data_IF_523566010016
#
_entry.id   IF_523566010016
#
_cell.length_a   1.000
_cell.length_b   1.000
_cell.length_c   1.000
_cell.angle_alpha   90.00
_cell.angle_beta   90.00
_cell.angle_gamma   90.00
#
_symmetry.space_group_name_H-M   'P 1'
#
loop_
_entity.id
_entity.type
_entity.pdbx_description
1 polymer ?
#
# COMPACT_ATOMS: atom_id res chain seq x y z
N UNK A 1 36.72 -12.21 -16.39
CA UNK A 1 36.20 -12.10 -15.05
C UNK A 1 37.24 -11.10 -14.29
N UNK A 2 36.27 -10.12 -14.11
CA UNK A 2 36.64 -9.06 -13.10
C UNK A 2 36.40 -9.27 -11.95
N UNK A 3 37.35 -9.82 -10.80
CA UNK A 3 37.26 -9.63 -9.67
C UNK A 3 37.25 -8.38 -9.07
N UNK A 4 35.89 -8.33 -8.85
CA UNK A 4 35.49 -6.89 -7.75
C UNK A 4 36.22 -7.31 -6.40
N UNK A 5 36.39 -6.08 -6.20
CA UNK A 5 38.00 -5.55 -5.59
C UNK A 5 37.54 -6.16 -4.55
N UNK A 6 38.79 -6.90 -3.37
CA UNK A 6 38.61 -7.85 -2.36
C UNK A 6 38.48 -6.42 -1.21
N UNK A 7 37.21 -6.85 0.06
CA UNK A 7 37.49 -6.49 1.27
C UNK A 7 37.74 -7.74 2.29
N UNK A 8 39.11 -6.85 2.29
CA UNK A 8 40.05 -7.76 3.31
C UNK A 8 39.75 -7.96 4.47
N UNK A 9 39.23 -9.09 5.15
CA UNK A 9 38.64 -9.49 6.55
C UNK A 9 39.93 -10.24 7.39
N UNK A 10 40.52 -9.31 8.11
CA UNK A 10 41.58 -9.96 8.82
C UNK A 10 41.39 -11.04 9.78
N UNK A 11 40.82 -11.90 9.73
CA UNK A 11 40.36 -13.16 10.84
C UNK A 11 40.69 -14.49 9.79
N UNK A 12 42.11 -14.41 9.94
CA UNK A 12 42.82 -15.29 8.93
C UNK A 12 42.68 -17.40 8.78
N UNK A 13 41.10 -17.49 9.09
CA UNK A 13 40.81 -19.14 9.58
C UNK A 13 39.39 -19.42 9.01
N UNK A 14 38.65 -18.34 8.45
CA UNK A 14 37.05 -18.77 8.82
C UNK A 14 36.41 -17.72 7.26
N UNK A 15 36.86 -18.02 6.32
CA UNK A 15 36.39 -17.45 4.55
C UNK A 15 36.19 -18.93 3.93
N UNK A 16 34.48 -18.85 3.45
CA UNK A 16 34.02 -19.38 2.68
C UNK A 16 33.79 -18.48 1.23
N UNK A 17 34.79 -19.30 -0.02
CA UNK A 17 34.53 -18.68 -1.68
C UNK A 17 32.95 -19.23 -1.61
N UNK A 18 31.76 -18.01 -2.10
CA UNK A 18 30.62 -18.33 -2.69
C UNK A 18 30.47 -17.67 -3.97
N UNK A 19 29.46 -18.12 -4.73
CA UNK A 19 29.67 -17.94 -6.17
C UNK A 19 28.23 -17.29 -6.21
N UNK A 20 27.89 -16.11 -6.61
CA UNK A 20 26.19 -15.82 -6.95
C UNK A 20 26.61 -15.48 -8.33
N UNK A 21 25.89 -15.68 -8.93
CA UNK A 21 25.84 -15.66 -10.58
C UNK A 21 27.09 -16.17 -11.20
N UNK A 22 27.56 -15.10 -11.83
CA UNK A 22 29.31 -14.89 -12.27
C UNK A 22 30.34 -14.38 -11.40
N UNK A 23 29.54 -13.68 -10.15
CA UNK A 23 30.76 -13.17 -9.07
C UNK A 23 31.41 -14.06 -8.11
N UNK A 24 32.26 -13.50 -7.34
CA UNK A 24 32.82 -14.77 -6.72
C UNK A 24 33.16 -13.67 -5.00
N UNK A 25 32.58 -13.74 -4.61
CA UNK A 25 32.71 -13.36 -3.05
C UNK A 25 33.49 -14.47 -1.42
N UNK A 26 33.94 -13.16 -1.32
CA UNK A 26 34.58 -13.59 -0.31
C UNK A 26 33.87 -13.38 1.44
N UNK A 27 33.25 -14.70 2.36
CA UNK A 27 32.28 -14.76 3.10
C UNK A 27 32.61 -15.05 4.39
N UNK A 28 32.72 -14.78 5.54
CA UNK A 28 32.61 -15.59 6.85
C UNK A 28 32.01 -16.27 7.05
N UNK A 29 32.51 -17.43 7.31
CA UNK A 29 31.81 -18.73 7.71
C UNK A 29 30.62 -18.64 8.84
N UNK A 30 30.55 -17.79 9.42
CA UNK A 30 29.84 -17.01 10.62
C UNK A 30 28.79 -16.80 9.74
N UNK A 31 28.23 -16.49 8.79
CA UNK A 31 27.22 -15.88 8.25
C UNK A 31 26.20 -16.72 7.72
N UNK A 32 26.90 -18.09 7.71
CA UNK A 32 26.04 -19.24 7.52
C UNK A 32 25.95 -20.55 8.86
N UNK A 33 25.78 -19.96 10.00
CA UNK A 33 26.27 -20.30 11.33
C UNK A 33 25.06 -20.75 11.56
N UNK A 34 23.60 -20.01 11.38
CA UNK A 34 22.41 -19.96 12.16
C UNK A 34 21.27 -20.61 10.99
N UNK A 35 22.62 -20.93 10.04
CA UNK A 35 21.56 -22.29 8.79
C UNK A 35 20.75 -23.23 9.14
N UNK A 36 19.86 -23.99 9.01
CA UNK A 36 19.35 -24.97 9.19
C UNK A 36 20.31 -26.52 8.45
N UNK A 37 20.62 -27.17 9.26
CA UNK A 37 21.72 -28.15 8.70
C UNK A 37 20.81 -28.93 7.33
N UNK A 38 20.08 -28.71 7.01
CA UNK A 38 19.48 -29.57 5.58
C UNK A 38 19.96 -28.64 4.80
N UNK A 39 19.87 -27.36 4.95
CA UNK A 39 20.28 -26.51 3.97
C UNK A 39 21.78 -26.10 3.95
N UNK A 40 22.39 -26.44 5.01
CA UNK A 40 24.02 -26.21 4.74
C UNK A 40 24.53 -27.40 3.63
N UNK A 41 23.78 -28.56 4.21
CA UNK A 41 24.12 -29.58 3.69
C UNK A 41 23.63 -30.09 2.01
N UNK A 42 22.41 -29.29 1.47
CA UNK A 42 22.60 -28.28 0.42
C UNK A 42 23.17 -27.79 -0.27
N UNK A 43 23.86 -26.81 -0.10
CA UNK A 43 24.76 -26.01 0.10
C UNK A 43 26.04 -27.00 -0.82
N UNK A 44 26.15 -27.94 0.46
CA UNK A 44 27.62 -28.68 -0.03
C UNK A 44 28.55 -28.04 0.91
N UNK A 45 28.56 -27.95 2.16
CA UNK A 45 29.45 -27.49 3.14
C UNK A 45 30.36 -28.63 4.05
N UNK A 46 29.78 -29.76 3.52
CA UNK A 46 30.18 -31.29 4.21
C UNK A 46 31.29 -31.87 3.14
N UNK A 47 31.01 -31.35 1.53
CA UNK A 47 32.11 -31.67 0.41
C UNK A 47 33.49 -31.03 0.32
N UNK A 48 32.97 -30.11 1.31
CA UNK A 48 34.28 -28.92 0.71
C UNK A 48 34.71 -28.04 -0.19
N UNK A 49 33.12 -28.06 -0.83
CA UNK A 49 32.91 -26.95 -1.38
C UNK A 49 32.88 -25.63 -0.82
N UNK A 50 33.43 -24.31 -1.18
CA UNK A 50 33.54 -22.87 -0.72
C UNK A 50 35.45 -22.37 -0.25
N UNK A 51 35.65 -24.09 -0.55
CA UNK A 51 37.33 -23.89 -0.33
C UNK A 51 38.48 -22.46 -0.79
N UNK A 52 37.34 -22.85 -2.08
CA UNK A 52 38.10 -22.19 -3.06
C UNK A 52 37.47 -21.57 -4.20
N UNK A 53 38.33 -20.61 -5.00
CA UNK A 53 37.60 -19.87 -5.90
C UNK A 53 37.59 -20.54 -7.06
N UNK A 54 37.71 -22.07 -7.26
CA UNK A 54 37.89 -23.49 -8.21
C UNK A 54 36.77 -24.17 -7.93
N UNK A 55 36.18 -24.34 -6.35
CA UNK A 55 35.49 -24.92 -5.79
C UNK A 55 34.07 -24.04 -4.78
N UNK A 56 33.88 -23.19 -5.30
CA UNK A 56 32.86 -22.35 -4.47
C UNK A 56 31.58 -22.85 -4.26
N UNK A 57 30.74 -22.10 -2.69
CA UNK A 57 29.47 -22.43 -2.74
C UNK A 57 28.82 -21.44 -3.60
N UNK A 58 28.03 -22.19 -4.23
CA UNK A 58 27.15 -21.67 -5.46
C UNK A 58 25.60 -21.51 -4.57
N UNK A 59 25.43 -19.92 -4.53
CA UNK A 59 24.20 -19.07 -4.41
C UNK A 59 23.48 -18.94 -5.60
N UNK A 60 22.14 -19.27 -5.30
CA UNK A 60 21.19 -18.91 -6.83
C UNK A 60 20.22 -18.17 -6.01
N UNK A 61 19.47 -17.61 -6.89
CA UNK A 61 18.17 -17.06 -7.10
C UNK A 61 18.20 -15.46 -6.03
N UNK A 62 19.16 -14.78 -6.46
CA UNK A 62 19.29 -13.29 -6.40
C UNK A 62 20.26 -12.62 -7.13
N UNK A 63 19.35 -11.44 -7.16
CA UNK A 63 20.80 -10.63 -7.78
C UNK A 63 22.25 -10.46 -7.25
N UNK A 64 22.82 -10.07 -8.23
CA UNK A 64 24.41 -9.97 -7.44
C UNK A 64 24.68 -9.49 -6.67
N UNK A 65 23.79 -7.74 -7.16
CA UNK A 65 23.87 -6.31 -6.09
C UNK A 65 23.14 -6.94 -4.91
N UNK A 66 22.23 -7.86 -4.76
CA UNK A 66 21.75 -7.75 -3.53
C UNK A 66 22.53 -8.71 -2.88
N UNK A 67 22.91 -9.71 -3.00
CA UNK A 67 24.32 -9.95 -2.33
C UNK A 67 25.16 -8.79 -1.68
N UNK A 68 25.44 -8.14 -2.48
CA UNK A 68 26.49 -7.16 -2.34
C UNK A 68 26.02 -6.41 -0.97
N UNK A 69 25.25 -5.84 -1.37
CA UNK A 69 24.93 -5.11 -0.48
C UNK A 69 24.26 -5.60 1.17
N UNK A 70 23.86 -6.92 0.98
CA UNK A 70 23.25 -7.67 2.11
C UNK A 70 24.61 -8.12 2.73
N UNK A 71 25.49 -8.36 2.20
CA UNK A 71 27.12 -8.78 2.62
C UNK A 71 27.88 -7.46 3.09
N UNK A 72 28.03 -6.58 2.59
CA UNK A 72 28.09 -4.97 3.13
C UNK A 72 27.63 -4.71 4.21
N UNK A 73 26.04 -4.75 4.46
CA UNK A 73 25.34 -4.59 5.59
C UNK A 73 25.91 -5.59 6.70
N UNK A 74 26.04 -6.94 6.70
CA UNK A 74 26.72 -7.86 7.09
C UNK A 74 28.01 -7.74 8.47
N UNK A 75 28.76 -7.15 7.54
CA UNK A 75 30.36 -6.19 7.99
C UNK A 75 30.44 -5.23 8.68
N UNK A 76 29.54 -4.64 8.36
CA UNK A 76 29.24 -2.69 9.10
C UNK A 76 27.92 -3.19 10.27
N UNK A 77 27.73 -4.48 10.54
CA UNK A 77 26.49 -4.37 11.43
C UNK A 77 27.66 -4.49 12.74
N UNK A 78 27.20 -3.75 13.75
CA UNK A 78 26.51 -2.99 14.10
C UNK A 78 26.59 -1.81 14.19
N UNK A 79 27.02 -1.05 13.50
CA UNK A 79 27.33 0.44 12.84
C UNK A 79 27.00 0.89 11.57
N UNK A 80 25.33 0.25 11.20
CA UNK A 80 25.00 0.49 10.17
C UNK A 80 24.15 1.58 10.20
N UNK A 81 24.71 2.66 9.34
CA UNK A 81 23.74 4.00 9.08
C UNK A 81 23.02 3.88 8.69
N UNK A 82 21.24 3.81 8.88
CA UNK A 82 20.15 3.24 8.34
C UNK A 82 19.93 4.46 7.28
N UNK A 83 20.19 5.94 7.32
CA UNK A 83 19.73 7.11 6.79
C UNK A 83 20.41 7.01 5.42
N UNK A 84 21.86 5.98 5.45
CA UNK A 84 22.70 5.77 3.62
C UNK A 84 21.67 5.03 2.65
N UNK A 85 21.15 4.21 3.42
CA UNK A 85 20.74 3.02 2.93
C UNK A 85 19.60 3.57 1.87
N UNK A 86 19.40 3.26 0.71
CA UNK A 86 18.39 3.34 -0.48
C UNK A 86 17.24 2.32 0.40
N UNK A 87 16.08 2.32 0.01
CA UNK A 87 15.03 1.64 0.28
C UNK A 87 15.57 -0.05 -0.59
N UNK A 88 15.87 0.56 -1.84
CA UNK A 88 16.26 -1.32 -2.36
C UNK A 88 17.03 -1.92 -1.86
N UNK A 89 18.52 -1.10 -1.05
CA UNK A 89 19.04 -2.37 -0.27
C UNK A 89 18.93 -2.00 0.74
N UNK A 90 18.25 -1.58 1.30
CA UNK A 90 17.26 -2.00 2.74
C UNK A 90 16.48 -3.51 2.53
N UNK A 91 15.59 -3.25 1.60
CA UNK A 91 14.74 -4.44 1.34
C UNK A 91 15.50 -5.58 0.61
N UNK A 92 16.87 -5.53 0.11
CA UNK A 92 18.14 -6.83 -0.08
C UNK A 92 17.96 -7.14 1.32
N UNK A 93 19.02 -6.55 1.93
CA UNK A 93 19.73 -6.75 3.30
C UNK A 93 18.35 -7.41 3.98
N UNK A 94 17.07 -6.83 4.25
CA UNK A 94 15.65 -7.48 4.90
C UNK A 94 15.30 -8.78 4.48
N UNK A 95 15.39 -9.06 3.20
CA UNK A 95 15.19 -10.45 2.46
C UNK A 95 16.06 -11.61 2.99
N UNK A 96 17.76 -11.27 2.64
CA UNK A 96 18.77 -12.23 2.81
C UNK A 96 18.95 -12.02 3.99
N UNK A 97 18.85 -11.29 4.79
CA UNK A 97 19.18 -11.53 6.38
C UNK A 97 18.25 -12.69 6.82
N UNK A 98 16.77 -12.67 6.29
CA UNK A 98 15.64 -13.56 6.48
C UNK A 98 16.23 -14.61 5.81
N UNK A 99 17.07 -15.24 4.44
CA UNK A 99 17.09 -16.00 3.91
C UNK A 99 18.13 -16.95 4.47
N UNK A 100 18.82 -16.54 5.38
CA UNK A 100 20.73 -16.75 5.93
C UNK A 100 20.61 -16.79 7.44
N UNK A 101 18.97 -16.57 7.63
CA UNK A 101 18.78 -16.72 9.29
C UNK A 101 19.61 -15.73 10.07
N UNK A 102 20.46 -14.95 9.75
CA UNK A 102 20.76 -14.29 10.67
C UNK A 102 19.69 -12.85 11.48
N UNK A 103 19.70 -13.45 12.88
CA UNK A 103 18.65 -13.09 13.38
C UNK A 103 19.02 -11.41 13.78
N UNK A 104 20.18 -11.19 14.11
CA UNK A 104 20.05 -9.63 14.09
C UNK A 104 20.13 -8.77 13.28
N UNK A 105 20.81 -8.91 12.14
CA UNK A 105 20.63 -8.01 11.00
C UNK A 105 18.82 -8.09 10.69
N UNK A 106 18.33 -9.08 10.33
CA UNK A 106 16.84 -9.52 10.18
C UNK A 106 16.00 -8.39 10.90
N UNK A 107 16.27 -8.52 11.89
CA UNK A 107 15.75 -7.45 12.76
C UNK A 107 16.02 -6.44 13.25
N UNK A 108 16.84 -5.99 13.07
CA UNK A 108 17.50 -4.46 12.87
C UNK A 108 16.71 -3.86 11.30
N UNK A 109 17.06 -4.96 10.06
CA UNK A 109 16.33 -4.66 8.82
C UNK A 109 14.77 -4.36 8.85
N UNK A 110 14.15 -4.94 9.37
CA UNK A 110 12.33 -4.73 9.52
C UNK A 110 12.10 -4.25 10.33
N UNK A 111 12.95 -3.65 11.19
CA UNK A 111 12.68 -2.32 12.48
C UNK A 111 12.76 -1.11 11.59
N UNK A 112 14.01 -0.80 11.04
CA UNK A 112 14.17 0.27 10.13
C UNK A 112 13.05 0.48 8.69
N UNK A 113 12.72 -1.29 8.01
CA UNK A 113 11.73 -0.95 7.14
C UNK A 113 10.73 0.13 7.50
N UNK A 114 10.53 -0.92 8.84
CA UNK A 114 8.84 -0.25 9.22
C UNK A 114 9.24 1.17 9.97
N UNK A 115 10.17 1.90 10.38
CA UNK A 115 10.46 3.05 10.57
C UNK A 115 10.34 4.53 9.44
N UNK A 116 11.29 3.48 8.34
CA UNK A 116 10.90 4.44 6.90
C UNK A 116 9.97 4.69 6.28
N UNK A 117 9.05 3.52 6.56
CA UNK A 117 7.76 3.32 5.24
C UNK A 117 6.71 4.11 6.63
N UNK A 118 6.76 4.10 7.76
CA UNK A 118 5.37 4.42 8.70
C UNK A 118 5.72 5.93 9.53
N UNK A 119 7.03 6.07 9.78
CA UNK A 119 6.94 7.75 10.60
C UNK A 119 7.55 8.17 9.43
N UNK A 120 8.48 8.32 8.64
CA UNK A 120 8.84 9.47 7.83
C UNK A 120 7.59 10.30 7.47
N UNK A 121 8.34 11.60 7.37
CA UNK A 121 7.48 12.89 6.90
C UNK A 121 7.23 12.44 5.40
N UNK A 122 8.17 12.08 4.64
CA UNK A 122 8.24 11.92 3.40
C UNK A 122 8.53 10.47 3.38
N UNK A 123 7.24 9.66 2.89
CA UNK A 123 7.85 7.96 2.65
C UNK A 123 8.75 7.70 1.87
N UNK A 124 9.49 6.80 1.58
CA UNK A 124 9.99 6.51 0.39
C UNK A 124 9.35 5.71 -0.53
N UNK A 125 8.29 5.20 0.09
CA UNK A 125 7.17 4.24 -1.03
C UNK A 125 6.49 5.28 -1.74
N UNK A 126 6.62 7.05 -1.62
CA UNK A 126 5.96 7.54 -2.01
C UNK A 126 5.97 7.93 -3.74
N UNK A 127 7.51 7.83 -3.79
CA UNK A 127 7.95 7.53 -5.14
C UNK A 127 8.95 6.72 -5.25
N UNK A 128 8.82 5.56 -4.81
CA UNK A 128 9.83 3.62 -5.13
C UNK A 128 8.66 3.27 -6.46
N UNK A 129 9.87 2.81 -7.33
CA UNK A 129 9.05 2.07 -8.24
C UNK A 129 8.05 0.80 -8.13
N UNK A 130 7.05 0.56 -8.88
CA UNK A 130 6.17 -0.08 -9.03
C UNK A 130 6.80 -1.86 -7.98
N UNK A 131 8.08 -2.27 -8.52
CA UNK A 131 8.39 -3.49 -8.22
C UNK A 131 8.92 -3.53 -6.63
N UNK A 132 9.54 -2.08 -6.25
CA UNK A 132 9.82 -2.07 -5.23
C UNK A 132 8.61 -1.84 -3.99
N UNK A 133 7.52 -1.14 -4.25
CA UNK A 133 6.41 -1.39 -3.44
C UNK A 133 6.02 -2.89 -3.62
N UNK A 134 6.21 -3.92 -4.99
CA UNK A 134 5.74 -5.24 -4.42
C UNK A 134 6.16 -5.82 -3.65
N UNK A 135 7.89 -5.75 -3.80
CA UNK A 135 8.79 -6.54 -2.94
C UNK A 135 8.54 -6.23 -1.41
N UNK A 136 8.23 -4.28 -1.04
CA UNK A 136 8.15 -4.02 0.21
C UNK A 136 6.82 -5.01 0.60
N UNK A 137 6.02 -5.46 0.19
CA UNK A 137 4.64 -6.10 0.18
C UNK A 137 5.12 -6.91 0.81
N UNK A 138 5.14 -8.45 -0.18
CA UNK A 138 5.58 -9.04 0.04
C UNK A 138 6.79 -9.95 1.16
N UNK A 139 7.92 -8.73 1.57
CA UNK A 139 8.60 -8.53 2.95
C UNK A 139 7.45 -8.60 4.01
N UNK A 140 6.87 -7.75 4.26
CA UNK A 140 5.98 -7.42 5.55
C UNK A 140 4.87 -8.56 5.45
N UNK A 141 4.52 -9.12 4.50
CA UNK A 141 3.72 -10.27 4.79
C UNK A 141 4.80 -11.54 5.60
N UNK A 142 5.97 -11.76 4.72
CA UNK A 142 6.90 -12.59 5.55
C UNK A 142 7.36 -12.64 6.88
N UNK A 143 6.95 -11.31 7.52
CA UNK A 143 7.77 -10.43 8.84
C UNK A 143 6.19 -10.78 9.26
N UNK A 144 5.46 -10.62 8.79
CA UNK A 144 4.14 -10.48 9.69
C UNK A 144 3.51 -8.84 10.10
N UNK A 145 4.24 -7.88 9.22
CA UNK A 145 4.49 -6.45 9.43
C UNK A 145 2.82 -5.62 8.89
N UNK A 146 2.27 -6.04 9.48
CA UNK A 146 0.62 -5.52 9.21
C UNK A 146 0.63 -3.92 8.82
N UNK A 147 1.70 -3.22 9.72
CA UNK A 147 1.59 -1.62 9.56
C UNK A 147 2.65 -1.46 8.22
N UNK A 148 3.81 -2.41 7.66
CA UNK A 148 4.17 -1.94 6.58
C UNK A 148 2.92 -2.31 5.50
N UNK A 149 2.61 -3.08 5.84
CA UNK A 149 1.12 -3.95 4.32
C UNK A 149 0.29 -2.75 4.17
N UNK A 150 0.06 -2.07 5.06
CA UNK A 150 -1.09 -0.61 4.95
C UNK A 150 -0.26 0.27 4.69
N UNK A 151 1.03 0.82 4.83
CA UNK A 151 1.68 1.85 4.95
C UNK A 151 2.30 1.66 2.66
N UNK A 152 2.53 0.27 2.35
CA UNK A 152 2.64 0.06 1.04
C UNK A 152 0.75 0.42 0.52
N UNK A 153 -0.04 -0.12 0.73
CA UNK A 153 -1.06 0.20 -0.04
C UNK A 153 -1.43 1.38 0.22
N UNK A 154 -1.26 2.14 1.00
CA UNK A 154 -1.67 3.56 1.34
C UNK A 154 -1.11 4.42 0.41
N UNK A 155 0.31 3.97 -0.13
CA UNK A 155 1.70 4.73 -1.11
C UNK A 155 0.69 3.93 -2.89
N UNK A 156 0.68 3.51 -2.67
CA UNK A 156 0.24 2.74 -4.03
C UNK A 156 -1.33 3.31 -4.27
N UNK A 157 -2.76 3.17 -3.47
CA UNK A 157 -3.28 3.89 -3.65
C UNK A 157 -3.28 5.67 -4.07
N UNK A 158 -2.34 6.26 -3.46
CA UNK A 158 -2.02 7.82 -3.27
C UNK A 158 -1.40 8.15 -4.95
N UNK A 159 -0.39 7.11 -5.10
CA UNK A 159 0.18 7.30 -6.24
C UNK A 159 -0.90 7.06 -7.95
N UNK A 160 -1.84 5.90 -7.63
CA UNK A 160 -2.82 5.73 -9.00
C UNK A 160 -3.79 7.05 -8.72
N UNK A 161 -4.16 7.72 -7.42
CA UNK A 161 -4.75 9.36 -7.31
C UNK A 161 -4.03 10.42 -7.62
N UNK A 162 -3.04 10.59 -7.51
CA UNK A 162 -2.03 11.48 -8.52
C UNK A 162 -1.54 10.89 -9.85
N UNK A 163 -2.54 9.31 -10.45
CA UNK A 163 -1.84 9.39 -12.04
C UNK A 163 -0.86 9.35 -12.50
N UNK A 164 0.19 8.89 -10.99
CA UNK A 164 1.75 8.54 -11.30
C UNK A 164 1.59 6.75 -11.73
N UNK A 165 0.58 6.25 -10.94
CA UNK A 165 0.43 4.94 -11.77
C UNK A 165 -0.63 4.44 -12.14
N UNK A 166 -0.51 3.24 -12.78
CA UNK A 166 -1.77 2.91 -13.62
C UNK A 166 -2.83 2.28 -12.39
N UNK A 167 -3.64 1.91 -12.46
CA UNK A 167 -5.18 1.14 -11.93
C UNK A 167 -4.82 -0.20 -12.10
N UNK A 168 -4.80 -0.49 -13.37
CA UNK A 168 -4.31 -1.81 -13.88
C UNK A 168 -3.29 -2.68 -13.00
N UNK A 169 -2.02 -2.37 -12.92
CA UNK A 169 -1.26 -2.86 -12.54
C UNK A 169 -1.02 -3.15 -11.32
N UNK A 170 -1.85 -1.79 -10.30
CA UNK A 170 -2.34 -2.28 -8.96
C UNK A 170 -3.91 -3.36 -8.96
N UNK A 171 -4.66 -3.29 -9.54
CA UNK A 171 -5.21 -4.45 -9.55
C UNK A 171 -5.49 -5.73 -9.97
N UNK A 172 -3.96 -6.28 -10.72
CA UNK A 172 -3.15 -6.68 -10.96
C UNK A 172 -2.77 -7.68 -10.00
N UNK A 173 -1.66 -7.00 -8.75
CA UNK A 173 -1.47 -7.10 -7.90
C UNK A 173 -1.98 -7.33 -7.10
N UNK A 174 -2.95 -6.73 -6.77
CA UNK A 174 -4.15 -6.93 -5.50
C UNK A 174 -4.94 -8.34 -6.05
N UNK A 175 -5.28 -8.66 -7.02
CA UNK A 175 -6.10 -9.93 -7.22
C UNK A 175 -4.91 -11.16 -7.02
N UNK A 176 -3.76 -11.05 -7.69
CA UNK A 176 -2.78 -12.22 -7.67
C UNK A 176 -2.48 -12.55 -6.17
N UNK A 177 -2.52 -11.59 -5.23
CA UNK A 177 -2.50 -11.68 -3.39
C UNK A 177 -3.67 -11.75 -2.53
N UNK A 178 -4.76 -11.82 -3.43
CA UNK A 178 -6.30 -11.59 -2.74
C UNK A 178 -6.44 -10.80 -1.81
N UNK A 179 -6.18 -9.10 -2.59
CA UNK A 179 -6.22 -8.28 -1.45
C UNK A 179 -7.41 -7.68 -1.22
N UNK A 180 -8.52 -8.36 -1.19
CA UNK A 180 -10.06 -8.15 -0.85
C UNK A 180 -10.30 -6.40 -0.93
N UNK A 181 -9.56 -5.77 0.03
CA UNK A 181 -10.20 -4.75 0.07
C UNK A 181 -9.09 -3.19 -0.56
N UNK A 182 -7.60 -3.60 -0.71
CA UNK A 182 -6.86 -2.73 -1.52
C UNK A 182 -7.68 -3.17 -3.22
N UNK A 183 -8.35 -4.54 -3.64
CA UNK A 183 -8.84 -4.52 -4.97
C UNK A 183 -10.06 -4.14 -5.41
N UNK A 184 -11.21 -3.51 -4.31
CA UNK A 184 -11.98 -2.95 -4.50
C UNK A 184 -11.77 -1.12 -4.31
N UNK A 185 -10.63 -0.95 -3.65
CA UNK A 185 -10.06 0.63 -3.96
C UNK A 185 -9.55 0.93 -5.43
N UNK A 186 -8.84 0.06 -5.64
CA UNK A 186 -8.45 -0.53 -7.34
C UNK A 186 -9.52 -0.17 -7.98
N UNK A 187 -10.37 -0.67 -8.41
CA UNK A 187 -11.36 -1.01 -9.23
C UNK A 187 -12.18 0.34 -9.24
N UNK A 188 -12.19 1.08 -7.51
CA UNK A 188 -13.11 2.18 -8.12
C UNK A 188 -12.54 2.99 -8.64
N UNK A 189 -10.94 3.57 -8.41
CA UNK A 189 -10.06 4.79 -8.63
C UNK A 189 -10.27 3.78 -10.18
N UNK A 190 -10.26 3.26 -10.86
CA UNK A 190 -9.93 2.85 -12.14
C UNK A 190 -11.19 3.12 -13.11
N UNK A 191 -12.50 2.91 -12.04
CA UNK A 191 -13.83 3.48 -12.80
C UNK A 191 -13.98 5.40 -13.01
N UNK A 192 -13.59 5.55 -12.09
CA UNK A 192 -13.23 7.25 -11.61
C UNK A 192 -12.27 7.77 -13.53
N UNK A 193 -11.25 7.08 -13.71
CA UNK A 193 -10.02 6.93 -14.28
C UNK A 193 -10.87 7.03 -16.27
N UNK A 194 -11.53 5.83 -15.70
CA UNK A 194 -12.71 5.44 -16.96
C UNK A 194 -13.60 6.36 -17.38
N UNK A 195 -14.47 7.04 -16.65
CA UNK A 195 -15.11 8.20 -16.72
C UNK A 195 -14.82 9.64 -16.78
N UNK A 196 -13.52 9.87 -16.77
CA UNK A 196 -12.93 11.18 -16.13
C UNK A 196 -12.04 11.07 -18.06
N UNK A 197 -12.14 10.26 -19.16
CA UNK A 197 -11.28 9.85 -20.01
C UNK A 197 -12.72 9.80 -21.22
N UNK A 198 -13.94 9.66 -20.71
CA UNK A 198 -15.03 9.62 -21.30
C UNK A 198 -15.68 10.88 -22.06
N UNK A 199 -15.76 11.70 -23.32
CA UNK A 199 -15.54 12.53 -23.18
C UNK A 199 -17.38 13.32 -23.36
N UNK A 200 -17.79 14.01 -22.12
CA UNK A 200 -18.50 14.44 -21.03
C UNK A 200 -20.08 13.74 -21.28
N UNK A 201 -20.06 12.84 -22.59
CA UNK A 201 -21.27 12.21 -22.70
C UNK A 201 -21.88 10.69 -21.86
N UNK A 202 -21.34 11.00 -20.65
CA UNK A 202 -21.34 9.71 -19.66
C UNK A 202 -20.41 8.61 -19.85
N UNK A 203 -20.81 7.72 -19.23
CA UNK A 203 -19.72 6.76 -19.39
C UNK A 203 -20.13 5.78 -19.77
N UNK A 204 -20.14 5.32 -20.96
CA UNK A 204 -21.06 4.24 -21.94
C UNK A 204 -21.01 2.63 -21.42
N UNK A 205 -21.33 1.91 -21.32
CA UNK A 205 -21.40 0.36 -21.34
C UNK A 205 -20.13 -0.17 -21.58
N UNK A 206 -20.22 0.35 -23.08
CA UNK A 206 -19.32 -0.06 -23.94
C UNK A 206 -17.80 0.17 -23.50
N UNK A 207 -17.91 1.46 -22.62
CA UNK A 207 -16.06 1.58 -22.43
C UNK A 207 -15.92 0.27 -20.74
N UNK A 208 -16.41 0.13 -20.33
CA UNK A 208 -15.73 -0.89 -19.08
C UNK A 208 -15.89 -1.94 -20.09
N UNK A 209 -16.50 -2.44 -20.67
CA UNK A 209 -16.35 -3.77 -21.54
C UNK A 209 -15.09 -3.44 -22.31
N UNK A 210 -14.39 -2.56 -22.76
CA UNK A 210 -13.34 -2.41 -23.79
C UNK A 210 -11.81 -2.70 -22.91
N UNK A 211 -12.07 -2.95 -21.70
CA UNK A 211 -10.99 -2.57 -20.92
C UNK A 211 -10.09 -3.93 -21.38
N UNK A 212 -8.85 -3.76 -20.98
CA UNK A 212 -7.85 -4.59 -20.40
C UNK A 212 -7.60 -5.76 -19.71
N UNK A 213 -8.75 -5.83 -18.35
CA UNK A 213 -9.16 -6.60 -17.46
C UNK A 213 -9.20 -7.99 -18.20
N UNK A 214 -8.87 -9.44 -16.98
CA UNK A 214 -9.58 -10.50 -17.31
C UNK A 214 -11.38 -10.18 -16.91
N UNK A 215 -12.18 -10.87 -17.85
CA UNK A 215 -13.32 -11.14 -17.87
C UNK A 215 -14.27 -10.98 -16.54
N UNK A 216 -13.85 -11.63 -15.46
CA UNK A 216 -13.96 -11.74 -13.99
C UNK A 216 -13.86 -10.67 -13.55
N UNK A 217 -12.88 -9.79 -13.62
CA UNK A 217 -12.47 -8.43 -13.05
C UNK A 217 -13.59 -7.34 -13.74
N UNK A 218 -13.85 -7.36 -15.03
CA UNK A 218 -14.86 -6.64 -15.67
C UNK A 218 -16.15 -6.90 -15.50
N UNK A 219 -16.65 -8.33 -15.18
CA UNK A 219 -18.00 -8.71 -14.11
C UNK A 219 -17.74 -7.99 -12.73
N UNK A 220 -17.10 -7.67 -11.71
CA UNK A 220 -16.61 -6.81 -10.80
C UNK A 220 -16.88 -5.38 -10.83
N UNK A 221 -16.20 -5.05 -11.65
CA UNK A 221 -16.44 -3.31 -12.03
C UNK A 221 -17.69 -3.00 -12.43
N UNK A 222 -18.51 -3.79 -13.29
CA UNK A 222 -19.69 -3.34 -13.78
C UNK A 222 -20.75 -3.78 -12.72
N UNK A 223 -20.86 -4.88 -11.47
CA UNK A 223 -21.24 -4.46 -10.17
C UNK A 223 -20.97 -3.25 -9.62
N UNK A 224 -19.83 -3.14 -9.21
CA UNK A 224 -19.36 -1.74 -8.84
C UNK A 224 -20.20 -0.45 -9.00
N UNK A 225 -19.77 -0.27 -10.67
CA UNK A 225 -20.10 0.79 -11.47
C UNK A 225 -21.98 0.88 -11.14
N UNK A 226 -22.76 -0.25 -10.97
CA UNK A 226 -24.14 -0.13 -10.80
C UNK A 226 -24.74 -0.40 -9.30
N UNK A 227 -23.54 -0.24 -8.11
CA UNK A 227 -23.76 -0.58 -6.76
C UNK A 227 -23.72 1.10 -6.43
N UNK A 228 -22.54 1.53 -7.15
CA UNK A 228 -21.99 2.84 -6.46
C UNK A 228 -23.04 4.01 -6.99
N UNK A 229 -23.94 3.91 -8.08
CA UNK A 229 -24.39 4.96 -8.68
C UNK A 229 -25.79 4.54 -7.65
N UNK A 230 -26.53 3.71 -7.75
CA UNK A 230 -27.69 3.59 -6.57
C UNK A 230 -27.17 4.02 -5.19
N UNK A 231 -26.00 4.04 -5.00
CA UNK A 231 -25.74 4.61 -3.70
C UNK A 231 -25.45 5.68 -3.91
N UNK A 232 -25.37 6.59 -4.93
CA UNK A 232 -25.14 8.03 -5.17
C UNK A 232 -26.41 8.77 -4.84
N UNK A 233 -27.57 7.88 -5.68
CA UNK A 233 -28.50 8.28 -5.67
C UNK A 233 -29.35 7.80 -4.28
N UNK A 234 -28.93 7.30 -3.66
CA UNK A 234 -29.10 6.69 -2.17
C UNK A 234 -28.79 7.83 -1.16
N UNK A 235 -27.42 8.37 -1.57
CA UNK A 235 -26.88 9.77 -0.28
C UNK A 235 -27.87 10.84 -0.74
N UNK A 236 -28.53 11.40 -1.78
CA UNK A 236 -29.39 12.29 -1.61
C UNK A 236 -30.50 12.42 -0.84
N UNK A 237 -31.19 10.70 -0.38
CA UNK A 237 -32.33 10.39 0.28
C UNK A 237 -31.63 10.14 1.81
N UNK A 238 -30.72 9.34 2.30
CA UNK A 238 -30.03 8.57 3.25
C UNK A 238 -29.57 9.77 4.48
N UNK A 239 -29.05 11.15 4.18
CA UNK A 239 -28.39 12.26 5.09
C UNK A 239 -28.74 12.62 6.09
N UNK A 240 -30.22 13.16 5.36
CA UNK A 240 -31.31 13.96 6.17
C UNK A 240 -31.40 14.08 7.80
N UNK A 241 -30.96 12.47 8.44
CA UNK A 241 -31.11 12.28 9.95
C UNK A 241 -29.69 12.80 10.81
N UNK A 242 -30.00 13.65 11.70
CA UNK A 242 -29.08 14.17 12.46
C UNK A 242 -28.32 12.87 14.23
N UNK A 243 -29.35 11.99 13.49
CA UNK A 243 -29.07 10.72 14.83
C UNK A 243 -29.25 11.55 16.08
N UNK A 244 -28.73 11.32 17.02
CA UNK A 244 -28.85 11.63 18.17
C UNK A 244 -28.50 13.26 18.61
N UNK A 245 -29.44 13.60 20.09
CA UNK A 245 -29.86 14.83 20.32
C UNK A 245 -27.82 14.90 21.04
N UNK A 246 -27.16 16.23 20.03
CA UNK A 246 -25.99 16.92 20.79
C UNK A 246 -25.87 17.33 22.35
N UNK A 247 -25.14 16.75 23.70
CA UNK A 247 -25.34 17.29 24.75
C UNK A 247 -25.09 19.15 25.01
N UNK A 248 -26.27 19.21 25.48
CA UNK A 248 -26.58 20.77 25.80
C UNK A 248 -27.75 21.13 25.07
N UNK A 249 -27.67 20.64 23.66
CA UNK A 249 -28.77 20.97 22.60
C UNK A 249 -30.40 21.29 23.22
N UNK A 250 -31.04 22.49 23.42
CA UNK A 250 -32.32 22.76 24.00
C UNK A 250 -33.45 22.75 22.91
N UNK A 251 -33.03 22.47 21.40
CA UNK A 251 -33.50 22.64 20.50
C UNK A 251 -33.37 22.06 19.16
N UNK A 252 -32.57 20.59 19.73
CA UNK A 252 -32.70 19.61 18.66
C UNK A 252 -33.17 19.19 17.51
N UNK A 253 -35.26 19.50 17.92
CA UNK A 253 -35.92 18.86 16.88
C UNK A 253 -35.79 19.98 15.54
N UNK A 254 -35.68 21.74 16.16
CA UNK A 254 -35.04 22.21 15.20
C UNK A 254 -33.54 21.89 14.15
N UNK A 255 -32.91 21.39 15.22
CA UNK A 255 -31.33 21.45 14.21
C UNK A 255 -31.44 20.09 13.46
N UNK A 256 -32.50 19.32 13.58
CA UNK A 256 -32.70 18.10 12.79
C UNK A 256 -33.45 18.60 11.39
N UNK A 257 -34.41 19.44 11.84
CA UNK A 257 -35.36 20.00 10.61
C UNK A 257 -34.34 21.03 9.91
N UNK A 258 -33.29 21.77 10.13
CA UNK A 258 -32.65 22.73 9.70
C UNK A 258 -31.86 22.34 8.86
N UNK A 259 -31.28 20.90 9.36
CA UNK A 259 -29.92 19.82 8.74
C UNK A 259 -30.92 19.50 7.88
N UNK A 260 -31.67 18.66 7.99
CA UNK A 260 -32.81 17.83 6.78
C UNK A 260 -33.12 19.06 5.47
N UNK A 261 -33.16 20.06 5.62
CA UNK A 261 -33.78 20.93 4.80
C UNK A 261 -32.77 21.40 3.92
N UNK A 262 -31.58 21.64 4.79
CA UNK A 262 -29.94 22.24 4.19
C UNK A 262 -29.31 20.96 3.34
N UNK A 263 -29.76 19.72 4.14
CA UNK A 263 -29.08 18.73 3.22
C UNK A 263 -29.59 18.80 2.41
N UNK A 264 -30.92 18.46 1.79
CA UNK A 264 -32.11 18.22 0.28
C UNK A 264 -31.39 19.66 -0.33
N UNK A 265 -31.54 20.55 -0.09
CA UNK A 265 -30.62 21.63 -0.95
C UNK A 265 -29.29 21.51 -1.18
N UNK A 266 -28.60 21.02 -0.36
CA UNK A 266 -27.22 20.84 -0.81
C UNK A 266 -26.82 19.65 -1.67
N UNK A 267 -27.88 18.98 -1.57
CA UNK A 267 -28.00 17.33 -2.02
C UNK A 267 -27.63 17.73 -3.95
N UNK A 268 -28.86 18.61 -4.33
CA UNK A 268 -29.91 19.09 -5.48
C UNK A 268 -28.73 20.14 -5.94
N UNK A 269 -27.28 20.29 -5.31
CA UNK A 269 -26.32 21.24 -6.11
C UNK A 269 -25.64 20.85 -7.47
N UNK A 270 -25.63 21.40 -8.35
CA UNK A 270 -25.38 20.78 -9.74
C UNK A 270 -23.60 20.37 -9.27
N UNK A 271 -23.60 19.13 -9.40
CA UNK A 271 -22.09 18.36 -9.30
C UNK A 271 -21.55 18.06 -10.71
N UNK A 272 -20.15 18.99 -11.10
CA UNK A 272 -19.63 18.38 -12.21
C UNK A 272 -19.15 17.04 -12.54
N UNK A 273 -18.12 16.54 -11.43
CA UNK A 273 -17.68 15.26 -11.09
C UNK A 273 -18.13 13.85 -11.74
N UNK A 274 -17.56 12.79 -11.65
CA UNK A 274 -17.98 11.64 -11.81
C UNK A 274 -19.06 10.80 -10.87
N UNK A 275 -20.30 10.63 -11.69
CA UNK A 275 -21.46 10.46 -10.83
C UNK A 275 -21.09 8.97 -9.52
N UNK A 276 -19.92 8.36 -10.18
CA UNK A 276 -19.57 6.88 -9.43
C UNK A 276 -18.34 7.27 -8.15
N UNK A 277 -18.16 9.28 -8.45
CA UNK A 277 -16.82 9.69 -6.97
C UNK A 277 -17.68 9.61 -6.17
N UNK A 278 -18.13 9.12 -5.09
CA UNK A 278 -18.75 9.05 -3.79
C UNK A 278 -17.66 9.84 -2.84
N UNK A 279 -16.82 9.76 -3.00
CA UNK A 279 -15.53 10.34 -1.76
C UNK A 279 -15.98 11.89 -2.00
N UNK A 280 -15.29 11.82 -3.51
CA UNK A 280 -15.14 13.85 -4.45
C UNK A 280 -16.92 14.19 -3.83
N UNK A 281 -18.00 13.76 -3.80
CA UNK A 281 -19.20 14.04 -3.64
C UNK A 281 -19.52 14.62 -2.42
N UNK A 282 -19.35 13.43 -1.93
CA UNK A 282 -19.20 13.96 -0.14
C UNK A 282 -18.35 15.39 0.55
N UNK A 283 -17.05 14.76 -0.03
CA UNK A 283 -16.01 16.39 0.62
C UNK A 283 -16.99 17.11 -0.33
N UNK A 284 -17.30 17.43 -1.35
CA UNK A 284 -17.84 18.96 -1.91
C UNK A 284 -19.39 18.99 -1.11
N UNK A 285 -20.08 18.32 -0.37
CA UNK A 285 -21.34 18.13 0.17
C UNK A 285 -20.68 19.11 1.74
N UNK A 286 -19.80 18.36 2.17
CA UNK A 286 -19.26 18.41 3.05
C UNK A 286 -18.81 20.20 3.17
N UNK A 287 -18.18 20.36 2.58
CA UNK A 287 -17.48 21.94 2.30
C UNK A 287 -18.96 22.86 2.16
N UNK A 288 -19.38 22.54 1.35
CA UNK A 288 -20.97 23.26 1.20
C UNK A 288 -21.70 23.77 2.32
N UNK A 289 -22.03 22.60 3.46
CA UNK A 289 -22.48 22.61 4.82
C UNK A 289 -21.65 23.27 5.46
N UNK A 290 -20.58 22.79 5.32
CA UNK A 290 -19.64 23.74 6.26
C UNK A 290 -19.51 25.29 6.22
N UNK A 291 -19.80 25.69 5.38
CA UNK A 291 -19.95 27.31 4.56
C UNK A 291 -21.11 27.84 4.68
N UNK A 292 -22.32 27.12 5.01
CA UNK A 292 -23.81 27.42 5.45
C UNK A 292 -24.05 28.23 6.19
N UNK A 293 -24.27 29.71 6.21
CA UNK A 293 -24.44 30.35 7.03
C UNK A 293 -26.13 30.32 7.58
N UNK A 294 -26.99 29.50 7.09
CA UNK A 294 -27.90 28.64 7.77
C UNK A 294 -27.95 28.08 8.82
N UNK A 295 -27.18 27.43 8.71
CA UNK A 295 -26.57 26.36 9.62
C UNK A 295 -25.67 26.99 10.74
N UNK A 296 -24.83 27.71 10.32
CA UNK A 296 -24.37 28.38 11.63
C UNK A 296 -25.56 29.64 12.71
N UNK A 297 -26.79 30.10 11.86
CA UNK A 297 -27.95 30.93 12.19
C UNK A 297 -28.60 29.54 13.17
N UNK A 298 -29.45 28.66 13.04
CA UNK A 298 -30.10 28.31 13.07
C UNK A 298 -29.90 27.15 13.93
N UNK A 299 -28.62 26.04 13.83
CA UNK A 299 -28.16 24.98 14.59
C UNK A 299 -27.44 25.25 15.71
N UNK A 300 -27.09 24.57 16.93
CA UNK A 300 -26.27 24.43 18.11
C UNK A 300 -25.26 24.10 17.19
N UNK A 301 -24.02 24.78 17.89
CA UNK A 301 -22.16 24.22 16.80
C UNK A 301 -22.33 22.88 17.48
N UNK A 302 -22.91 21.68 18.60
CA UNK A 302 -22.32 20.86 18.69
C UNK A 302 -23.26 20.01 17.80
N UNK A 303 -24.43 20.25 17.72
CA UNK A 303 -25.69 19.47 16.40
C UNK A 303 -24.75 19.47 15.14
N UNK A 304 -24.41 21.05 15.14
CA UNK A 304 -23.54 20.61 13.65
C UNK A 304 -22.42 20.03 13.41
N UNK A 305 -21.50 20.46 14.54
CA UNK A 305 -20.40 19.45 14.42
C UNK A 305 -20.34 18.23 14.34
N UNK A 306 -21.88 17.32 15.06
CA UNK A 306 -22.06 16.14 14.52
C UNK A 306 -22.33 15.44 13.49
N UNK A 307 -23.57 16.53 13.18
CA UNK A 307 -23.85 16.40 11.44
C UNK A 307 -22.74 16.11 10.36
N UNK A 308 -21.84 17.43 10.40
CA UNK A 308 -20.53 16.95 9.55
C UNK A 308 -19.76 15.65 10.19
N UNK A 309 -19.76 15.41 11.38
CA UNK A 309 -18.99 14.45 11.77
C UNK A 309 -19.55 12.78 11.09
N UNK A 310 -20.41 13.01 10.87
CA UNK A 310 -21.92 11.70 10.83
C UNK A 310 -21.48 11.33 8.73
N UNK A 311 -21.34 12.60 8.27
CA UNK A 311 -20.91 12.40 6.71
C UNK A 311 -19.08 11.74 6.62
N UNK A 312 -18.03 12.06 7.66
CA UNK A 312 -16.95 12.00 7.65
C UNK A 312 -16.98 10.16 8.06
N UNK A 313 -18.07 9.93 9.34
CA UNK A 313 -18.16 8.53 9.31
C UNK A 313 -18.76 7.43 8.18
N UNK A 314 -19.63 8.65 7.82
CA UNK A 314 -19.80 8.05 6.05
C UNK A 314 -18.91 7.67 4.99
N UNK A 315 -18.24 8.54 5.01
CA UNK A 315 -16.84 8.04 3.98
C UNK A 315 -15.67 7.26 4.36
N UNK A 316 -15.68 7.35 5.88
CA UNK A 316 -15.19 5.80 6.15
C UNK A 316 -15.58 4.36 6.13
N UNK A 317 -16.93 4.48 6.21
CA UNK A 317 -17.56 3.92 6.28
C UNK A 317 -17.96 2.63 5.14
N UNK A 318 -17.96 3.78 4.26
CA UNK A 318 -17.77 3.42 2.36
C UNK A 318 -16.48 3.21 2.12
N UNK A 319 -15.67 3.84 2.94
CA UNK A 319 -13.96 3.10 2.23
C UNK A 319 -13.64 1.85 2.95
N UNK A 320 -14.11 1.58 4.19
CA UNK A 320 -14.34 0.02 5.03
C UNK A 320 -14.73 -0.98 4.16
N UNK A 321 -16.27 -0.68 3.83
CA UNK A 321 -16.76 -1.56 2.93
C UNK A 321 -16.78 -1.63 1.29
N UNK A 322 -16.03 -0.65 0.76
CA UNK A 322 -16.18 -0.70 -0.59
C UNK A 322 -15.86 -1.88 -1.64
N UNK A 323 -15.21 -2.50 -1.21
CA UNK A 323 -14.97 -3.99 -1.70
C UNK A 323 -16.21 -4.48 -1.90
N UNK A 324 -17.23 -4.65 -1.05
CA UNK A 324 -18.55 -5.26 -1.06
C UNK A 324 -19.49 -4.93 -2.44
N UNK A 325 -19.30 -3.46 -3.15
CA UNK A 325 -19.67 -2.76 -3.94
C UNK A 325 -19.44 -3.40 -5.08
N UNK A 326 -18.01 -4.13 -5.36
CA UNK A 326 -18.03 -5.25 -6.57
C UNK A 326 -17.61 -6.23 -6.08
N UNK A 327 -18.29 -7.17 -5.48
CA UNK A 327 -18.85 -8.56 -4.91
C UNK A 327 -17.23 -9.48 -5.25
N UNK A 328 -16.59 -8.70 -3.98
CA UNK A 328 -15.19 -9.44 -3.59
C UNK A 328 -15.05 -10.06 -2.32
#
# INVERSE_FOLDING_TARGET
MAIDRMINLDTQNNIVVVRVEDCLFEVPVSLFADLPDVIRQGLGFRDGRGRSALNPLILSNHPVQHFKDFLQAYIAFPHLNSRTLQLEQLLAVAELSHLYHVRALKAWAIRHLAQITTEATISPLVTAPVHALAWTYDLSLKYQRTDITRAVQKAWLLRIYQEELSATDAINFAEIRNLRHFLGHTLYLHLIQLASSSDRKGLQYCNITSTTLSPRLTKHLLSGYHSLITLGDQLERLHADLGHKAPGCSRHSQCTTVWSTRWSAAATWPWTGCPMDLFSRCQFLERQLRNDMMLDACMSASCRLLALESLSKWRERLSNNLHHHFDL
#
